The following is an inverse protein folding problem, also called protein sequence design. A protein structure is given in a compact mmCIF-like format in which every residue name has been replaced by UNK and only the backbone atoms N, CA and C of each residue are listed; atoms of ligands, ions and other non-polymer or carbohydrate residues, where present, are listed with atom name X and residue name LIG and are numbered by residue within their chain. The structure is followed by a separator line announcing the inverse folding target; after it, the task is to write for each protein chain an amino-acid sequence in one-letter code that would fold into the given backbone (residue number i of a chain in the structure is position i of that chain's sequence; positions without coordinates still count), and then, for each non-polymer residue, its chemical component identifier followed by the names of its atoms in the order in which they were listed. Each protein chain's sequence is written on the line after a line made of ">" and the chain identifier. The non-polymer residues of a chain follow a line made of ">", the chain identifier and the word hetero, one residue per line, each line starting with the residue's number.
data_IF_389643460351
#
_entry.id   IF_389643460351
#
_cell.length_a   1.000
_cell.length_b   1.000
_cell.length_c   1.000
_cell.angle_alpha   90.00
_cell.angle_beta   90.00
_cell.angle_gamma   90.00
#
_symmetry.space_group_name_H-M   'P 1'
#
loop_
_entity.id
_entity.type
_entity.pdbx_description
1 polymer ?
#
# COMPACT_ATOMS: atom_id res chain seq x y z
N UNK A 1 8.12 -24.79 55.69
CA UNK A 1 7.32 -24.16 56.55
C UNK A 1 8.11 -22.70 56.48
N UNK A 2 7.54 -22.00 55.35
CA UNK A 2 7.65 -20.29 55.61
C UNK A 2 7.30 -19.39 54.29
N UNK A 3 6.23 -19.07 54.31
CA UNK A 3 5.36 -18.24 53.35
C UNK A 3 6.25 -16.87 53.57
N UNK A 4 6.26 -16.20 51.35
CA UNK A 4 6.29 -15.05 51.39
C UNK A 4 5.74 -14.91 49.96
N UNK A 5 4.29 -14.88 49.90
CA UNK A 5 4.07 -14.22 48.97
C UNK A 5 3.74 -13.02 49.03
N UNK A 6 4.37 -12.27 47.75
CA UNK A 6 4.48 -10.95 47.49
C UNK A 6 3.63 -10.44 46.53
N UNK A 7 2.61 -10.09 46.95
CA UNK A 7 1.10 -9.53 46.50
C UNK A 7 1.47 -8.33 46.03
N UNK A 8 1.48 -7.79 44.93
CA UNK A 8 1.81 -6.18 43.67
C UNK A 8 0.42 -6.24 43.32
N UNK A 9 -0.55 -5.19 43.69
CA UNK A 9 -1.59 -4.69 43.20
C UNK A 9 -1.77 -3.99 42.31
N UNK A 10 -2.78 -3.99 41.35
CA UNK A 10 -3.07 -3.39 40.53
C UNK A 10 -2.71 -1.94 40.79
N UNK A 11 -2.23 -1.06 39.59
CA UNK A 11 -2.69 0.35 39.88
C UNK A 11 -2.59 0.49 37.92
N UNK A 12 -4.10 0.29 37.60
CA UNK A 12 -5.27 1.07 36.79
C UNK A 12 -4.99 3.15 36.36
N UNK A 13 -4.46 3.13 35.77
CA UNK A 13 -4.64 4.70 35.26
C UNK A 13 -4.49 5.13 34.27
N UNK A 14 -6.17 5.37 33.78
CA UNK A 14 -6.58 5.44 32.60
C UNK A 14 -6.01 7.05 32.33
N UNK A 15 -5.93 7.25 31.43
CA UNK A 15 -5.65 8.88 31.00
C UNK A 15 -5.67 8.96 29.32
N UNK A 16 -7.22 8.71 28.90
CA UNK A 16 -7.46 9.17 27.84
C UNK A 16 -7.22 10.47 26.67
N UNK A 17 -6.92 9.78 25.65
CA UNK A 17 -6.63 11.04 24.44
C UNK A 17 -7.49 10.40 23.57
N UNK A 18 -8.70 10.58 23.23
CA UNK A 18 -9.17 10.60 22.15
C UNK A 18 -8.92 11.98 20.70
N UNK A 19 -8.09 11.22 19.98
CA UNK A 19 -7.83 11.90 18.93
C UNK A 19 -8.55 11.67 17.63
N UNK A 20 -10.26 12.30 17.31
CA UNK A 20 -10.64 12.10 16.86
C UNK A 20 -10.39 12.13 15.31
N UNK A 21 -9.82 11.30 14.83
CA UNK A 21 -9.55 11.59 13.55
C UNK A 21 -10.64 11.10 12.47
N UNK A 22 -11.57 12.55 11.96
CA UNK A 22 -12.97 12.46 11.05
C UNK A 22 -12.04 11.91 9.59
N UNK A 23 -13.03 10.36 9.55
CA UNK A 23 -12.96 9.82 8.21
C UNK A 23 -14.01 10.13 7.66
N UNK A 24 -14.00 11.32 6.86
CA UNK A 24 -14.88 11.82 5.61
C UNK A 24 -15.34 11.24 4.97
N UNK A 25 -15.61 10.26 4.59
CA UNK A 25 -16.31 9.31 3.40
C UNK A 25 -17.36 10.15 2.41
N UNK A 26 -16.52 11.02 1.56
CA UNK A 26 -17.71 12.07 0.59
C UNK A 26 -18.42 10.41 -0.65
N UNK A 27 -19.33 9.95 0.02
CA UNK A 27 -20.60 8.82 -1.37
C UNK A 27 -21.33 9.97 -2.24
N UNK A 28 -20.37 10.12 -3.79
CA UNK A 28 -20.72 10.80 -4.51
C UNK A 28 -21.62 10.45 -5.46
N UNK A 29 -23.18 10.44 -4.59
CA UNK A 29 -24.75 10.00 -5.19
C UNK A 29 -24.59 10.88 -7.18
N UNK A 30 -24.59 9.87 -7.64
CA UNK A 30 -24.73 10.07 -9.11
C UNK A 30 -26.52 10.70 -9.01
N UNK A 31 -26.53 12.39 -9.12
CA UNK A 31 -27.58 12.81 -10.00
C UNK A 31 -27.68 13.65 -10.93
N UNK A 32 -27.78 13.12 -12.05
CA UNK A 32 -28.16 14.04 -12.99
C UNK A 32 -28.46 15.28 -13.05
N UNK A 33 -27.53 16.19 -13.59
CA UNK A 33 -28.07 17.84 -13.78
C UNK A 33 -27.89 18.10 -15.50
N UNK A 34 -28.83 18.30 -16.20
CA UNK A 34 -29.44 18.59 -17.35
C UNK A 34 -27.91 19.88 -18.36
N UNK A 35 -27.38 19.20 -18.81
CA UNK A 35 -26.59 20.24 -19.84
C UNK A 35 -27.82 21.18 -20.54
N UNK A 36 -27.80 22.66 -19.96
CA UNK A 36 -28.24 23.73 -20.97
C UNK A 36 -26.39 24.47 -21.00
N UNK A 37 -26.42 24.46 -22.15
CA UNK A 37 -25.06 25.45 -23.04
C UNK A 37 -25.96 26.52 -23.35
N UNK A 38 -25.33 27.56 -22.18
CA UNK A 38 -25.26 29.33 -22.63
C UNK A 38 -23.80 29.84 -22.31
N UNK A 39 -23.52 29.93 -23.49
CA UNK A 39 -22.05 30.68 -24.24
C UNK A 39 -21.92 32.02 -23.16
N UNK A 40 -20.37 32.07 -22.77
CA UNK A 40 -20.07 33.09 -22.03
C UNK A 40 -18.29 33.35 -22.31
N UNK A 41 -17.88 33.38 -23.46
CA UNK A 41 -16.35 33.47 -23.67
C UNK A 41 -16.41 34.97 -22.58
N UNK A 42 -15.38 34.44 -21.54
CA UNK A 42 -13.86 35.85 -21.08
C UNK A 42 -12.54 34.83 -20.96
N UNK A 43 -11.84 35.35 -21.73
CA UNK A 43 -10.33 35.57 -21.68
C UNK A 43 -9.95 34.82 -20.11
N UNK A 44 -9.68 33.99 -19.71
CA UNK A 44 -9.08 33.84 -18.63
C UNK A 44 -7.73 33.10 -18.86
N UNK A 45 -6.35 34.16 -19.02
CA UNK A 45 -5.11 33.50 -19.07
C UNK A 45 -4.84 32.93 -17.98
N UNK A 46 -4.89 31.28 -18.00
CA UNK A 46 -4.30 30.65 -16.84
C UNK A 46 -3.06 31.02 -16.60
N UNK A 47 -2.70 31.90 -16.10
CA UNK A 47 -1.07 31.55 -15.30
C UNK A 47 -1.60 31.19 -14.79
N UNK A 48 -0.91 29.55 -14.52
CA UNK A 48 -0.93 28.71 -13.79
C UNK A 48 0.82 29.02 -13.13
N UNK A 49 0.44 30.27 -12.14
CA UNK A 49 1.42 30.21 -10.77
C UNK A 49 2.15 29.38 -10.37
N UNK A 50 2.85 28.85 -11.13
CA UNK A 50 4.40 27.87 -10.83
C UNK A 50 4.32 28.74 -8.84
N UNK A 51 3.63 28.72 -8.01
CA UNK A 51 4.24 28.75 -6.37
C UNK A 51 5.75 28.16 -6.19
N UNK A 52 6.14 29.57 -6.65
CA UNK A 52 7.68 29.14 -6.46
C UNK A 52 8.02 28.94 -5.56
N UNK A 53 8.41 27.45 -5.59
CA UNK A 53 9.16 27.47 -3.96
C UNK A 53 10.43 27.52 -3.44
N UNK A 54 10.49 28.88 -2.90
CA UNK A 54 11.86 29.47 -2.60
C UNK A 54 11.06 29.00 -1.06
N UNK A 55 12.11 28.66 -0.28
CA UNK A 55 12.04 29.10 1.41
C UNK A 55 13.96 29.92 1.11
N UNK A 56 13.47 31.43 1.69
CA UNK A 56 14.38 32.05 2.36
C UNK A 56 15.37 32.24 1.12
N UNK A 57 15.17 32.66 -0.13
CA UNK A 57 15.89 32.35 -1.25
C UNK A 57 17.01 30.49 -1.97
N UNK A 58 16.56 29.94 -1.12
CA UNK A 58 17.33 28.55 -1.44
C UNK A 58 15.86 28.01 -2.41
N UNK A 59 15.89 27.37 -3.28
CA UNK A 59 15.09 26.81 -4.41
C UNK A 59 14.94 25.09 -3.44
N UNK A 60 13.83 24.50 -3.42
CA UNK A 60 13.52 23.56 -2.52
C UNK A 60 13.82 22.33 -4.06
N UNK A 61 13.61 22.74 -4.92
CA UNK A 61 13.60 22.03 -6.33
C UNK A 61 15.32 21.57 -6.35
N UNK A 62 16.50 22.11 -5.85
CA UNK A 62 17.89 21.99 -6.32
C UNK A 62 18.42 21.06 -4.90
N UNK A 63 17.49 20.60 -4.34
CA UNK A 63 18.01 19.56 -3.39
C UNK A 63 17.95 17.90 -4.33
N UNK A 64 18.86 17.11 -3.94
CA UNK A 64 18.77 15.93 -4.64
C UNK A 64 18.64 14.97 -3.66
N UNK A 65 17.59 14.05 -4.12
CA UNK A 65 17.57 12.77 -2.94
C UNK A 65 18.76 11.10 -3.63
N UNK A 66 19.61 11.29 -2.69
CA UNK A 66 20.37 10.38 -2.86
C UNK A 66 20.78 9.04 -2.24
N UNK A 67 21.55 7.93 -2.49
CA UNK A 67 21.67 7.09 -1.67
C UNK A 67 22.95 6.96 -0.92
N UNK A 68 23.15 6.81 0.44
CA UNK A 68 24.31 6.59 1.25
C UNK A 68 24.92 5.40 1.17
N UNK A 69 25.01 4.16 1.87
CA UNK A 69 25.66 2.81 1.88
C UNK A 69 24.65 2.32 1.27
N UNK A 70 23.30 2.11 0.92
CA UNK A 70 22.60 1.52 0.40
C UNK A 70 22.46 0.83 -1.65
N UNK A 71 22.92 0.08 -1.50
CA UNK A 71 22.96 -0.26 -2.85
C UNK A 71 21.11 -0.98 -3.34
N UNK A 72 21.05 -0.05 -4.04
CA UNK A 72 19.61 0.37 -5.08
C UNK A 72 19.54 -0.84 -5.68
N UNK A 73 20.05 -1.34 -6.85
CA UNK A 73 20.28 -2.29 -7.68
C UNK A 73 19.69 -3.69 -6.97
N UNK A 74 19.79 -4.29 -5.65
CA UNK A 74 19.66 -5.43 -5.38
C UNK A 74 18.53 -5.29 -4.48
N UNK A 75 17.71 -4.02 -4.28
CA UNK A 75 16.58 -3.67 -2.89
C UNK A 75 15.17 -3.20 -3.89
N UNK A 76 14.15 -3.27 -3.93
CA UNK A 76 13.06 -2.80 -4.33
C UNK A 76 12.54 -1.50 -3.68
N UNK A 77 11.84 -0.40 -4.35
CA UNK A 77 11.93 0.68 -3.43
C UNK A 77 10.69 0.87 -2.87
N UNK A 78 10.02 -0.17 -2.65
CA UNK A 78 8.77 -0.57 -1.90
C UNK A 78 9.06 -0.92 -0.88
N UNK A 79 10.03 -1.34 -0.36
CA UNK A 79 10.91 -1.59 0.76
C UNK A 79 10.82 -0.13 1.66
N UNK A 80 10.80 0.73 1.45
CA UNK A 80 11.12 2.24 1.37
C UNK A 80 9.84 3.08 1.41
N UNK A 81 8.95 2.31 1.00
CA UNK A 81 7.56 3.16 0.36
C UNK A 81 6.86 3.52 2.07
N UNK A 82 5.79 4.36 2.26
CA UNK A 82 4.89 4.41 3.52
C UNK A 82 3.80 3.08 3.06
N UNK A 83 3.35 2.84 2.18
CA UNK A 83 2.06 1.71 1.44
C UNK A 83 2.78 0.64 0.87
N UNK A 84 3.82 -0.44 1.09
CA UNK A 84 4.24 -0.76 0.21
C UNK A 84 3.11 -2.34 -0.27
N UNK A 85 3.11 -2.68 -1.47
CA UNK A 85 2.94 -4.02 -1.67
C UNK A 85 3.34 -5.10 -1.48
N UNK A 86 3.17 -5.91 -0.48
CA UNK A 86 4.03 -6.58 1.44
C UNK A 86 5.27 -8.23 0.14
N UNK A 87 6.19 -7.45 0.07
CA UNK A 87 6.85 -8.51 -0.27
C UNK A 87 7.48 -8.82 0.98
N UNK A 88 7.58 -10.03 0.99
CA UNK A 88 8.08 -11.22 2.47
C UNK A 88 9.31 -10.99 2.87
N UNK A 89 10.31 -11.03 1.63
CA UNK A 89 11.82 -10.60 1.87
C UNK A 89 11.72 -9.02 2.65
N UNK A 90 10.51 -7.90 2.69
CA UNK A 90 10.56 -6.54 3.41
C UNK A 90 9.98 -6.60 4.98
N UNK A 91 10.04 -8.09 5.82
CA UNK A 91 9.35 -8.01 7.12
C UNK A 91 10.28 -7.53 8.07
N UNK A 92 11.51 -7.65 7.75
CA UNK A 92 12.08 -7.10 8.89
C UNK A 92 13.11 -5.66 8.53
N UNK A 93 12.49 -4.84 7.89
CA UNK A 93 13.58 -3.86 7.46
C UNK A 93 12.08 -2.57 8.31
N UNK A 94 13.19 -1.45 7.75
CA UNK A 94 12.05 -0.41 8.48
C UNK A 94 11.35 0.18 7.64
N UNK A 95 9.87 0.37 7.91
CA UNK A 95 9.00 0.68 7.31
C UNK A 95 9.19 2.15 6.41
N UNK A 96 9.07 2.86 5.44
CA UNK A 96 9.12 4.24 4.25
C UNK A 96 8.51 5.08 5.77
N UNK A 97 8.08 4.71 6.65
CA UNK A 97 7.16 5.70 8.06
C UNK A 97 8.28 7.16 7.82
N UNK A 98 6.98 8.66 8.07
CA UNK A 98 8.09 9.47 9.25
C UNK A 98 8.82 9.82 9.09
N UNK A 99 8.94 8.68 10.83
CA UNK A 99 9.95 8.83 11.65
C UNK A 99 11.60 8.02 11.19
N UNK A 100 11.03 7.06 10.19
CA UNK A 100 12.61 6.70 9.49
C UNK A 100 13.14 7.81 8.69
N UNK A 101 11.91 8.44 7.78
CA UNK A 101 12.34 9.21 6.57
C UNK A 101 12.93 10.86 7.59
N UNK A 102 12.78 11.16 8.73
CA UNK A 102 13.29 12.12 9.43
C UNK A 102 14.29 11.65 9.92
N UNK A 103 14.68 10.49 10.27
CA UNK A 103 16.11 9.92 10.97
C UNK A 103 16.76 10.01 10.12
N UNK A 104 16.15 9.68 8.58
CA UNK A 104 17.39 9.62 7.50
C UNK A 104 17.31 11.53 6.97
N UNK A 105 16.69 12.46 6.53
CA UNK A 105 16.69 13.39 6.30
C UNK A 105 16.71 14.84 7.17
N UNK A 106 16.52 14.74 8.98
CA UNK A 106 17.01 15.77 9.88
C UNK A 106 17.66 15.53 10.32
N UNK A 107 19.01 16.22 10.24
CA UNK A 107 20.05 15.78 11.49
C UNK A 107 20.44 17.01 12.27
N UNK A 108 21.32 16.59 13.07
CA UNK A 108 21.58 17.74 14.42
C UNK A 108 22.97 18.60 13.56
N UNK A 109 23.31 17.91 12.82
CA UNK A 109 24.84 18.77 12.54
C UNK A 109 24.82 18.52 11.13
N UNK A 110 25.41 19.35 10.28
CA UNK A 110 25.96 18.89 8.84
C UNK A 110 27.05 17.84 8.71
N UNK A 111 26.59 16.75 8.08
CA UNK A 111 27.14 15.30 7.80
C UNK A 111 28.37 15.60 6.14
N UNK A 112 29.37 15.31 6.87
CA UNK A 112 30.19 15.41 5.66
C UNK A 112 29.65 13.79 4.31
N UNK A 113 30.18 14.30 3.39
CA UNK A 113 29.42 13.23 2.21
C UNK A 113 29.83 11.89 2.49
N UNK A 114 31.19 11.49 2.89
CA UNK A 114 31.80 10.62 3.56
C UNK A 114 31.06 9.74 5.26
N UNK A 115 30.42 10.74 5.70
CA UNK A 115 29.80 10.56 7.23
C UNK A 115 28.32 10.13 6.42
N UNK A 116 27.78 10.56 5.76
CA UNK A 116 26.59 10.27 4.72
C UNK A 116 26.38 8.59 4.11
N UNK A 117 27.38 8.50 3.71
CA UNK A 117 27.67 7.36 2.86
C UNK A 117 28.10 6.07 3.92
N UNK A 118 28.86 6.28 5.28
CA UNK A 118 28.42 5.51 6.28
C UNK A 118 27.11 5.10 7.55
N UNK A 119 26.72 5.92 7.53
CA UNK A 119 25.76 5.95 8.79
C UNK A 119 23.98 6.04 8.19
N UNK A 120 24.03 6.94 6.98
CA UNK A 120 22.84 6.60 6.29
C UNK A 120 22.41 6.30 5.29
N UNK A 121 20.92 5.75 4.81
CA UNK A 121 20.89 4.66 3.68
C UNK A 121 20.48 6.06 2.38
N UNK A 122 20.00 7.08 2.73
CA UNK A 122 19.21 8.14 2.19
C UNK A 122 19.62 9.65 2.27
N UNK A 123 19.74 10.15 1.57
CA UNK A 123 20.22 12.03 1.98
C UNK A 123 19.63 12.92 0.73
N UNK A 124 19.39 13.80 1.03
CA UNK A 124 19.06 15.08 0.50
C UNK A 124 19.82 16.14 0.60
N UNK A 125 20.61 16.21 -0.42
CA UNK A 125 21.80 17.34 -0.99
C UNK A 125 21.32 18.09 -1.41
N UNK A 126 21.75 19.23 -0.70
CA UNK A 126 21.55 20.96 -1.91
C UNK A 126 22.90 21.11 -2.32
N UNK A 127 23.17 21.67 -3.31
CA UNK A 127 24.30 21.89 -4.06
C UNK A 127 25.52 23.32 -3.21
N UNK A 128 24.94 23.82 -2.68
CA UNK A 128 25.11 24.95 -1.34
C UNK A 128 25.40 23.96 0.23
N UNK A 129 25.61 22.78 0.28
CA UNK A 129 25.33 22.12 1.60
C UNK A 129 24.27 22.93 2.38
N UNK A 130 23.11 23.00 2.18
CA UNK A 130 22.10 23.31 3.06
C UNK A 130 21.37 22.15 2.94
N UNK A 131 21.15 21.61 4.33
CA UNK A 131 20.36 20.96 4.88
C UNK A 131 18.82 21.20 5.49
N UNK A 132 17.79 20.54 5.29
CA UNK A 132 16.46 20.64 5.58
C UNK A 132 15.98 21.10 7.25
N UNK A 133 16.84 21.05 7.98
CA UNK A 133 16.97 21.34 9.39
C UNK A 133 16.74 22.79 9.38
N UNK A 134 17.55 24.27 8.51
CA UNK A 134 17.49 25.39 8.21
C UNK A 134 16.03 25.87 7.94
N UNK A 135 14.80 24.61 7.90
CA UNK A 135 13.70 25.67 7.61
C UNK A 135 12.77 24.55 8.49
N UNK A 136 13.09 23.88 9.42
CA UNK A 136 12.56 23.28 10.76
C UNK A 136 11.99 24.69 11.42
N UNK A 137 12.52 25.40 11.59
CA UNK A 137 12.08 26.36 12.59
C UNK A 137 10.87 27.19 12.26
N UNK A 138 10.63 27.34 11.15
CA UNK A 138 9.17 28.12 10.30
C UNK A 138 8.31 26.93 9.92
N UNK A 139 8.70 25.60 9.56
CA UNK A 139 8.23 25.01 9.05
C UNK A 139 8.29 23.37 10.11
N UNK A 140 6.90 22.72 9.76
CA UNK A 140 6.70 21.06 10.38
C UNK A 140 7.14 20.92 9.24
N UNK A 141 7.98 19.86 8.79
CA UNK A 141 8.39 19.07 8.00
C UNK A 141 8.02 17.36 7.86
N UNK A 142 7.01 16.94 6.90
CA UNK A 142 6.85 15.52 6.79
C UNK A 142 7.18 14.92 5.23
N UNK A 143 7.18 13.82 5.86
CA UNK A 143 7.77 13.11 4.78
C UNK A 143 6.75 11.67 4.19
N UNK A 144 6.39 11.30 2.64
CA UNK A 144 5.59 10.51 2.59
C UNK A 144 6.18 10.23 1.37
N UNK A 145 6.55 8.70 1.31
CA UNK A 145 7.36 8.10 0.46
C UNK A 145 6.42 6.73 -0.56
N UNK A 146 6.48 7.06 -1.36
CA UNK A 146 5.66 5.54 -2.81
C UNK A 146 6.83 5.20 -3.86
N UNK A 147 6.39 4.14 -4.40
CA UNK A 147 7.61 3.13 -5.14
C UNK A 147 6.90 2.98 -6.37
N UNK A 148 7.38 2.86 -7.47
CA UNK A 148 7.75 2.36 -8.84
C UNK A 148 8.55 1.47 -8.86
N UNK A 149 7.53 0.34 -8.58
CA UNK A 149 8.81 -1.37 -8.75
C UNK A 149 9.00 -1.41 -10.01
N UNK A 150 8.14 -1.32 -11.30
CA UNK A 150 8.45 -1.21 -12.58
C UNK A 150 9.50 -0.85 -12.83
N UNK A 151 9.30 0.38 -12.48
CA UNK A 151 10.87 1.58 -13.27
C UNK A 151 12.04 1.44 -12.37
N UNK A 152 11.65 1.03 -10.97
CA UNK A 152 12.97 1.09 -10.28
C UNK A 152 13.54 2.33 -10.04
N UNK A 153 11.60 3.06 -9.02
CA UNK A 153 11.89 4.62 -8.37
C UNK A 153 11.13 4.37 -7.13
N UNK A 154 12.12 5.35 -6.40
CA UNK A 154 11.41 5.88 -5.19
C UNK A 154 11.05 6.86 -5.05
N UNK A 155 9.80 7.64 -4.86
CA UNK A 155 9.35 8.80 -4.99
C UNK A 155 8.97 9.22 -3.09
N UNK A 156 9.88 10.24 -2.99
CA UNK A 156 9.87 10.95 -1.77
C UNK A 156 9.10 12.57 -1.95
N UNK A 157 7.75 12.61 -1.39
CA UNK A 157 7.13 13.88 -0.90
C UNK A 157 7.35 14.30 -0.10
N UNK A 158 7.61 15.58 -0.38
CA UNK A 158 8.02 16.33 1.23
C UNK A 158 7.22 17.61 1.51
N UNK A 159 6.80 17.52 2.42
CA UNK A 159 5.52 18.42 2.88
C UNK A 159 6.15 19.67 3.58
N UNK A 160 5.97 20.80 3.62
CA UNK A 160 6.43 21.67 4.67
C UNK A 160 5.26 22.77 5.13
N UNK A 161 4.53 22.50 6.22
CA UNK A 161 3.58 23.09 6.91
C UNK A 161 3.79 24.27 8.05
N UNK A 162 3.55 25.50 7.13
CA UNK A 162 3.90 26.72 8.61
C UNK A 162 3.84 26.16 9.80
N UNK A 163 4.49 26.45 10.70
CA UNK A 163 4.34 26.37 12.31
C UNK A 163 3.19 27.38 13.12
N UNK A 164 3.11 28.71 12.26
CA UNK A 164 2.32 29.88 12.37
C UNK A 164 1.06 29.44 11.84
N UNK A 165 -0.33 29.19 12.59
CA UNK A 165 -1.38 29.17 11.91
C UNK A 165 -2.20 30.11 10.71
N UNK A 166 -1.71 30.98 11.19
CA UNK A 166 -2.60 32.23 10.75
C UNK A 166 -1.51 31.98 8.82
N UNK A 167 -0.71 31.11 8.77
CA UNK A 167 -0.36 30.96 7.39
C UNK A 167 -0.73 29.63 6.88
N UNK A 168 -1.10 29.45 7.17
CA UNK A 168 -1.38 27.59 6.50
C UNK A 168 -1.16 27.67 5.13
N UNK A 169 -2.14 28.85 4.27
CA UNK A 169 -1.91 28.85 2.86
C UNK A 169 -0.44 29.02 2.49
N UNK A 170 0.29 28.75 3.01
CA UNK A 170 2.24 28.77 2.44
C UNK A 170 2.28 27.65 2.60
N UNK A 171 1.52 26.34 3.07
CA UNK A 171 1.81 24.88 2.88
C UNK A 171 2.00 25.07 1.18
N UNK A 172 3.57 24.18 1.17
CA UNK A 172 3.96 23.75 -0.73
C UNK A 172 4.71 22.04 0.23
N UNK A 173 4.28 21.35 -1.01
CA UNK A 173 4.94 20.29 -1.15
C UNK A 173 5.77 20.20 -2.55
N UNK A 174 6.87 19.19 -2.12
CA UNK A 174 7.65 18.65 -3.37
C UNK A 174 8.24 17.68 -3.24
N UNK A 175 7.99 16.88 -4.50
CA UNK A 175 8.23 15.05 -4.79
C UNK A 175 9.73 15.31 -5.25
N UNK A 176 10.39 14.86 -4.68
CA UNK A 176 11.76 14.48 -5.14
C UNK A 176 11.85 12.65 -5.97
N UNK A 177 12.60 12.67 -7.04
CA UNK A 177 12.62 10.69 -7.18
C UNK A 177 14.02 10.60 -7.02
N UNK A 178 14.45 9.18 -7.12
CA UNK A 178 15.35 8.05 -7.29
C UNK A 178 15.23 6.96 -7.67
N UNK A 179 15.78 7.69 -8.79
CA UNK A 179 16.07 6.21 -9.92
C UNK A 179 17.33 5.03 -9.30
N UNK A 180 16.98 3.76 -9.99
CA UNK A 180 17.73 2.62 -10.01
C UNK A 180 17.33 1.48 -8.98
N UNK A 181 16.96 1.48 -8.42
CA UNK A 181 16.37 0.30 -7.75
C UNK A 181 16.13 -0.73 -8.71
N UNK A 182 16.23 -2.24 -7.78
CA UNK A 182 15.70 -3.19 -8.75
C UNK A 182 13.95 -3.22 -9.03
N UNK A 183 13.82 -3.56 -10.66
CA UNK A 183 12.61 -3.93 -11.09
C UNK A 183 11.70 -5.19 -10.81
N UNK A 184 10.68 -5.14 -10.72
CA UNK A 184 9.99 -6.20 -10.41
C UNK A 184 10.45 -7.14 -11.20
N UNK A 185 10.28 -8.10 -11.04
CA UNK A 185 10.44 -9.70 -11.31
C UNK A 185 9.22 -10.44 -11.04
N UNK A 186 8.75 -11.73 -11.41
CA UNK A 186 7.98 -12.01 -11.59
C UNK A 186 8.83 -13.26 -9.62
N UNK A 187 9.83 -14.14 -10.52
CA UNK A 187 10.33 -14.82 -8.85
C UNK A 187 10.26 -14.54 -7.72
N UNK A 188 11.04 -13.12 -7.96
CA UNK A 188 10.55 -12.32 -6.61
C UNK A 188 9.63 -12.22 -5.71
N UNK A 189 8.67 -11.68 -6.49
CA UNK A 189 7.28 -11.83 -6.02
C UNK A 189 6.69 -13.27 -5.43
N UNK A 190 6.76 -14.03 -6.36
CA UNK A 190 6.50 -15.08 -5.81
C UNK A 190 5.91 -15.67 -4.49
N UNK A 191 6.98 -15.71 -3.57
CA UNK A 191 7.05 -16.38 -2.44
C UNK A 191 6.47 -15.20 -1.15
N UNK A 192 5.51 -14.46 -1.97
CA UNK A 192 4.87 -13.25 -0.94
C UNK A 192 3.82 -13.43 -1.41
N UNK A 193 3.02 -13.85 -2.70
CA UNK A 193 2.12 -14.40 -3.36
C UNK A 193 1.29 -15.41 -2.79
N UNK A 194 0.05 -15.23 -2.27
CA UNK A 194 -0.91 -16.65 -1.94
C UNK A 194 -2.32 -16.27 -1.74
N UNK A 195 -3.63 -17.18 -1.83
CA UNK A 195 -4.67 -17.20 -1.10
C UNK A 195 -5.09 -17.09 0.22
N UNK A 196 -4.96 -15.81 1.18
CA UNK A 196 -4.85 -15.74 2.33
C UNK A 196 -6.31 -16.36 3.22
N UNK A 197 -7.82 -15.83 2.52
CA UNK A 197 -8.37 -16.74 3.48
C UNK A 197 -9.76 -16.64 2.16
N UNK A 198 -10.12 -17.64 2.28
CA UNK A 198 -12.03 -17.85 1.10
C UNK A 198 -13.03 -18.15 2.35
N UNK A 199 -13.78 -17.29 2.17
CA UNK A 199 -14.93 -17.44 2.82
C UNK A 199 -16.26 -17.97 2.27
N UNK A 200 -16.97 -19.20 3.22
CA UNK A 200 -17.92 -20.03 2.64
C UNK A 200 -19.20 -19.03 3.38
N UNK A 201 -19.85 -18.95 2.02
CA UNK A 201 -21.43 -18.41 2.38
C UNK A 201 -22.15 -19.64 2.60
N UNK A 202 -22.60 -19.72 4.17
CA UNK A 202 -22.85 -20.98 4.62
C UNK A 202 -24.44 -21.35 4.32
N UNK A 203 -24.91 -20.25 4.29
CA UNK A 203 -26.32 -20.67 4.32
C UNK A 203 -26.66 -21.04 2.59
N UNK A 204 -26.11 -20.77 1.21
CA UNK A 204 -26.29 -21.00 0.23
C UNK A 204 -25.42 -22.48 0.26
N UNK A 205 -24.28 -22.69 0.94
CA UNK A 205 -23.84 -24.43 0.90
C UNK A 205 -25.07 -25.42 1.39
N UNK A 206 -25.35 -25.14 2.63
CA UNK A 206 -26.66 -25.97 3.08
C UNK A 206 -27.88 -26.38 1.88
N UNK A 207 -28.19 -25.30 1.26
CA UNK A 207 -28.99 -25.68 -0.07
C UNK A 207 -28.95 -27.40 -1.05
N UNK A 208 -27.40 -27.89 -0.05
CA UNK A 208 -27.24 -29.20 -0.84
C UNK A 208 -26.73 -30.22 0.38
N UNK A 209 -27.74 -31.07 -0.28
CA UNK A 209 -28.14 -32.46 0.91
C UNK A 209 -26.56 -32.78 1.21
N UNK A 210 -25.82 -33.13 0.82
CA UNK A 210 -24.21 -33.60 0.89
C UNK A 210 -23.53 -33.07 -0.33
N UNK A 211 -22.01 -33.77 0.24
CA UNK A 211 -21.09 -32.97 -0.69
C UNK A 211 -20.68 -33.13 -2.07
N UNK A 212 -21.37 -34.62 -2.49
CA UNK A 212 -21.61 -34.82 -3.82
C UNK A 212 -22.54 -33.93 -4.88
N UNK A 213 -23.44 -33.78 -4.39
CA UNK A 213 -24.63 -32.75 -4.96
C UNK A 213 -23.85 -31.12 -4.92
N UNK A 214 -22.98 -31.12 -4.10
CA UNK A 214 -22.22 -29.74 -4.27
C UNK A 214 -21.45 -29.64 -5.94
N UNK A 215 -20.89 -30.80 -5.32
CA UNK A 215 -19.87 -31.00 -6.46
C UNK A 215 -20.53 -31.42 -8.20
N UNK A 216 -21.42 -32.16 -8.21
CA UNK A 216 -22.04 -32.14 -9.43
C UNK A 216 -22.97 -30.94 -9.98
N UNK A 217 -23.44 -30.09 -8.95
CA UNK A 217 -23.82 -28.26 -9.74
C UNK A 217 -22.44 -27.55 -9.71
N UNK A 218 -21.43 -27.73 -9.36
CA UNK A 218 -20.47 -26.57 -9.70
C UNK A 218 -19.42 -27.35 -11.08
N UNK A 219 -19.45 -28.65 -11.35
CA UNK A 219 -19.55 -29.40 -12.58
C UNK A 219 -20.08 -29.12 -13.40
N UNK A 220 -21.20 -29.05 -13.59
CA UNK A 220 -22.51 -28.43 -14.29
C UNK A 220 -22.19 -27.10 -14.63
N UNK A 221 -22.17 -26.02 -13.32
CA UNK A 221 -22.17 -24.65 -14.07
C UNK A 221 -20.31 -24.61 -14.93
N UNK A 222 -19.76 -25.66 -14.44
CA UNK A 222 -18.16 -25.83 -15.10
C UNK A 222 -18.40 -25.55 -16.58
N UNK A 223 -19.30 -27.05 -17.29
CA UNK A 223 -19.52 -27.24 -18.72
C UNK A 223 -20.22 -26.45 -18.88
N UNK A 224 -20.87 -25.42 -18.26
CA UNK A 224 -21.49 -24.53 -19.28
C UNK A 224 -21.06 -23.14 -19.87
N UNK A 225 -19.61 -23.10 -18.85
CA UNK A 225 -18.78 -21.93 -19.30
C UNK A 225 -18.03 -21.25 -18.31
N UNK A 226 -17.15 -20.04 -18.30
CA UNK A 226 -16.60 -19.56 -17.61
C UNK A 226 -17.65 -17.95 -16.64
N UNK A 227 -18.37 -18.10 -17.37
CA UNK A 227 -19.38 -17.58 -16.66
C UNK A 227 -19.98 -17.98 -15.11
N UNK A 228 -20.58 -19.34 -16.15
CA UNK A 228 -21.68 -19.65 -15.17
C UNK A 228 -21.31 -20.59 -13.85
N UNK A 229 -19.61 -20.98 -14.47
CA UNK A 229 -18.93 -21.32 -13.42
C UNK A 229 -18.40 -19.80 -11.84
N UNK A 230 -18.00 -18.96 -12.87
CA UNK A 230 -17.79 -17.53 -11.82
C UNK A 230 -19.10 -17.44 -11.29
N UNK A 231 -20.39 -17.40 -11.67
CA UNK A 231 -21.53 -16.59 -10.87
C UNK A 231 -21.70 -18.18 -9.75
N UNK A 232 -21.77 -19.71 -9.89
CA UNK A 232 -21.41 -20.47 -8.98
C UNK A 232 -20.49 -19.89 -7.82
N UNK A 233 -19.53 -19.75 -8.25
CA UNK A 233 -18.26 -19.46 -7.07
C UNK A 233 -18.48 -18.81 -6.17
N UNK A 234 -19.25 -17.35 -7.17
CA UNK A 234 -19.57 -15.95 -6.26
C UNK A 234 -20.81 -16.28 -5.47
N UNK A 235 -21.78 -17.27 -5.63
CA UNK A 235 -22.66 -17.50 -4.60
C UNK A 235 -22.38 -18.35 -3.85
N UNK A 236 -21.55 -19.44 -3.86
CA UNK A 236 -20.86 -19.99 -2.60
C UNK A 236 -20.19 -19.66 -1.53
N UNK A 237 -18.75 -18.39 -2.61
CA UNK A 237 -18.42 -18.14 -1.54
C UNK A 237 -18.57 -16.60 -1.06
N UNK A 238 -18.30 -15.70 -0.09
CA UNK A 238 -18.69 -14.44 0.43
C UNK A 238 -17.30 -13.66 0.13
N UNK A 239 -16.41 -13.96 0.64
CA UNK A 239 -15.07 -13.48 -0.06
C UNK A 239 -13.92 -14.15 -0.42
N UNK A 240 -12.81 -13.06 -1.05
CA UNK A 240 -11.63 -13.71 -1.89
C UNK A 240 -10.46 -12.82 -1.28
N UNK A 241 -9.97 -13.06 -0.35
CA UNK A 241 -8.75 -12.66 -0.13
C UNK A 241 -7.42 -13.26 -0.04
N UNK A 242 -6.66 -11.95 -0.94
CA UNK A 242 -5.57 -12.37 -1.18
C UNK A 242 -4.27 -11.62 -0.62
N UNK A 243 -2.72 -11.90 -0.36
CA UNK A 243 -1.41 -11.40 0.27
C UNK A 243 -1.80 -10.08 -0.38
N UNK A 244 -1.40 -9.27 -0.14
CA UNK A 244 -1.18 -7.60 -0.15
C UNK A 244 -0.13 -7.37 -1.57
N UNK A 245 0.23 -8.38 -1.81
CA UNK A 245 1.42 -8.48 -3.23
C UNK A 245 0.19 -9.18 -4.62
N UNK A 246 -0.86 -10.01 -3.80
CA UNK A 246 -1.51 -10.72 -5.00
C UNK A 246 -2.66 -9.42 -5.25
N UNK A 247 -3.80 -9.84 -6.84
CA UNK A 247 -5.26 -9.91 -6.41
C UNK A 247 -5.39 -11.24 -7.16
N UNK A 248 -6.56 -11.40 -7.01
CA UNK A 248 -7.54 -12.59 -7.30
C UNK A 248 -8.66 -12.76 -8.03
N UNK A 249 -8.96 -13.27 -9.26
CA UNK A 249 -10.05 -13.01 -10.18
C UNK A 249 -11.08 -14.65 -10.15
N UNK A 250 -12.14 -14.15 -9.65
CA UNK A 250 -13.07 -15.00 -9.23
C UNK A 250 -13.03 -15.99 -10.51
N UNK A 251 -13.09 -15.51 -11.75
CA UNK A 251 -12.99 -16.04 -13.00
C UNK A 251 -11.76 -17.53 -12.81
N UNK A 252 -10.63 -16.47 -12.87
CA UNK A 252 -9.25 -17.81 -13.20
C UNK A 252 -9.51 -18.96 -11.36
N UNK A 253 -10.90 -18.89 -10.81
CA UNK A 253 -10.44 -19.77 -9.80
C UNK A 253 -10.95 -21.22 -10.44
N UNK A 254 -10.29 -22.14 -10.14
CA UNK A 254 -11.38 -23.61 -10.27
C UNK A 254 -10.95 -24.26 -9.11
N UNK A 255 -12.39 -25.08 -9.02
CA UNK A 255 -12.41 -26.16 -7.58
C UNK A 255 -11.64 -27.59 -8.03
N UNK A 256 -11.44 -28.11 -6.63
CA UNK A 256 -11.43 -29.44 -7.12
C UNK A 256 -11.49 -30.11 -5.70
N UNK A 257 -11.86 -31.27 -5.59
CA UNK A 257 -12.23 -31.92 -4.64
C UNK A 257 -11.40 -33.19 -4.10
N UNK A 258 -11.70 -33.27 -2.86
CA UNK A 258 -10.64 -34.44 -2.40
C UNK A 258 -12.17 -34.62 -1.29
N UNK A 259 -12.82 -35.59 -1.87
CA UNK A 259 -13.82 -37.02 -1.22
C UNK A 259 -13.48 -37.16 -0.08
N UNK A 260 -12.25 -37.74 0.01
CA UNK A 260 -11.86 -38.80 0.92
C UNK A 260 -12.06 -37.88 2.43
N UNK A 261 -11.40 -36.49 2.26
CA UNK A 261 -11.24 -35.31 3.01
C UNK A 261 -12.36 -34.30 3.80
N UNK A 262 -13.32 -34.70 2.54
CA UNK A 262 -14.50 -33.52 2.71
C UNK A 262 -14.24 -32.02 2.52
N UNK A 263 -12.87 -32.33 1.32
CA UNK A 263 -12.16 -30.80 1.29
C UNK A 263 -12.68 -30.04 0.02
N UNK A 264 -12.54 -29.06 -0.09
CA UNK A 264 -12.81 -27.70 -1.84
C UNK A 264 -11.54 -27.48 -1.32
N UNK A 265 -10.69 -27.71 -2.53
CA UNK A 265 -9.44 -26.98 -2.73
C UNK A 265 -9.36 -25.92 -3.96
N UNK A 266 -9.28 -24.50 -3.85
CA UNK A 266 -8.54 -24.13 -4.81
C UNK A 266 -7.50 -24.03 -5.50
N UNK A 267 -8.22 -24.07 -6.88
CA UNK A 267 -6.83 -23.35 -7.54
C UNK A 267 -7.10 -22.18 -8.34
N UNK A 268 -6.68 -21.57 -8.35
CA UNK A 268 -6.53 -20.22 -9.16
C UNK A 268 -4.75 -19.87 -9.50
N UNK A 269 -4.93 -18.83 -10.00
CA UNK A 269 -3.67 -18.19 -11.18
C UNK A 269 -3.88 -16.49 -10.16
N UNK A 270 -2.62 -15.99 -9.78
CA UNK A 270 -2.65 -15.12 -9.13
C UNK A 270 -2.48 -13.86 -10.09
N UNK A 271 -2.41 -12.29 -9.75
CA UNK A 271 -1.94 -11.36 -10.90
C UNK A 271 -1.62 -11.03 -9.62
N UNK A 272 0.01 -9.96 -9.80
CA UNK A 272 0.57 -9.52 -8.48
C UNK A 272 0.17 -7.83 -8.77
N UNK A 273 0.00 -7.58 -7.90
CA UNK A 273 -0.17 -5.87 -7.26
C UNK A 273 1.35 -5.60 -6.94
N UNK A 274 1.60 -4.36 -7.90
CA UNK A 274 2.99 -3.58 -7.97
C UNK A 274 2.95 -2.22 -8.06
N UNK A 275 3.21 -1.79 -7.27
CA UNK A 275 3.36 -0.19 -6.98
C UNK A 275 3.82 0.36 -7.94
N UNK A 276 3.58 1.42 -8.49
CA UNK A 276 4.00 1.88 -10.18
C UNK A 276 3.29 3.12 -9.85
N UNK A 277 3.95 3.68 -8.66
CA UNK A 277 3.82 5.07 -8.55
C UNK A 277 4.37 6.28 -9.72
N UNK A 278 3.64 7.43 -10.28
CA UNK A 278 4.19 8.14 -10.99
C UNK A 278 4.43 9.46 -10.10
N UNK A 279 4.72 10.41 -10.72
CA UNK A 279 4.76 12.02 -9.67
C UNK A 279 3.20 12.69 -10.13
N UNK A 280 2.13 12.26 -11.15
CA UNK A 280 0.96 12.45 -11.62
C UNK A 280 0.18 11.60 -10.63
N UNK A 281 0.16 10.24 -10.13
CA UNK A 281 -0.30 9.44 -8.95
C UNK A 281 0.21 8.46 -8.54
N UNK A 282 0.42 8.83 -7.39
CA UNK A 282 1.61 8.55 -6.27
C UNK A 282 0.94 7.18 -5.68
N UNK A 283 -0.14 6.83 -5.80
CA UNK A 283 -0.66 5.81 -5.12
C UNK A 283 -1.05 4.60 -6.16
N UNK A 284 -0.65 4.82 -7.17
CA UNK A 284 -0.74 4.03 -8.41
C UNK A 284 0.07 2.65 -8.00
N UNK A 285 -0.90 1.73 -8.02
CA UNK A 285 -0.69 0.78 -8.05
C UNK A 285 -1.50 -0.42 -9.31
N UNK A 286 -0.66 -1.32 -10.28
CA UNK A 286 -0.79 -1.94 -11.27
C UNK A 286 -1.19 -3.67 -10.61
N UNK A 287 -2.40 -4.15 -11.17
CA UNK A 287 -2.46 -5.55 -11.43
C UNK A 287 -2.20 -6.20 -13.21
N UNK A 288 -0.67 -7.16 -12.32
CA UNK A 288 0.05 -7.61 -13.38
C UNK A 288 -0.26 -9.36 -13.40
N UNK A 289 -0.39 -9.75 -14.91
CA UNK A 289 -0.82 -11.33 -15.34
C UNK A 289 0.49 -11.91 -14.64
N UNK A 290 0.36 -12.75 -13.79
CA UNK A 290 1.56 -13.86 -14.16
C UNK A 290 1.64 -15.46 -13.85
N UNK A 291 2.35 -16.61 -13.99
CA UNK A 291 2.18 -17.85 -13.63
C UNK A 291 2.19 -18.33 -12.64
N UNK A 292 1.75 -18.02 -10.98
CA UNK A 292 1.31 -18.23 -9.99
C UNK A 292 0.57 -18.63 -9.74
N UNK A 293 0.52 -20.33 -9.20
CA UNK A 293 -0.43 -21.18 -9.15
C UNK A 293 -0.73 -20.73 -7.49
N UNK A 294 -2.01 -20.49 -7.12
CA UNK A 294 -2.20 -20.43 -5.36
C UNK A 294 -3.17 -21.35 -5.03
N UNK A 295 -2.97 -22.48 -4.37
CA UNK A 295 -3.71 -23.20 -3.51
C UNK A 295 -4.86 -22.69 -2.27
N UNK A 296 -5.75 -23.39 -1.85
CA UNK A 296 -6.39 -22.71 -0.61
C UNK A 296 -7.41 -23.69 -0.25
N UNK A 297 -7.66 -24.54 0.93
CA UNK A 297 -8.48 -25.48 0.99
C UNK A 297 -9.41 -24.71 2.25
N UNK A 298 -10.62 -25.90 2.22
CA UNK A 298 -11.48 -25.75 3.35
C UNK A 298 -12.11 -26.70 3.07
N UNK A 299 -12.46 -27.14 4.00
CA UNK A 299 -13.31 -28.26 4.72
C UNK A 299 -14.56 -27.49 4.45
N UNK A 300 -15.68 -28.87 3.63
CA UNK A 300 -16.93 -28.52 3.42
C UNK A 300 -17.71 -28.68 4.75
N UNK A 301 -18.88 -27.63 5.12
CA UNK A 301 -19.38 -27.52 5.98
C UNK A 301 -20.57 -28.76 6.07
N UNK A 302 -20.89 -29.67 7.28
CA UNK A 302 -21.41 -31.00 7.26
C UNK A 302 -22.73 -30.23 7.87
N UNK A 303 -23.65 -30.81 7.44
CA UNK A 303 -25.32 -29.79 7.86
C UNK A 303 -25.31 -30.70 9.07
N UNK A 304 -24.93 -31.33 9.72
CA UNK A 304 -24.68 -31.71 11.15
C UNK A 304 -23.97 -30.62 12.47
N UNK A 305 -24.07 -29.78 12.20
CA UNK A 305 -23.18 -28.43 13.27
C UNK A 305 -23.58 -27.54 13.47
#
# INVERSE_FOLDING_TARGET
>A
MKNKIIKFGFLILLTSFISASIIGGLVISKKNIDKKVVGTENNNNKLEEKKNNYIEKDEISQFKLETGKLDKKEVFASKYANNPTFIKSSFNTPRGDSSFWKNQLIFSRILQQNELNKDKLFGLNHPKNIILNKFTDKFKISFNSYANDLEGILYLKVTFTPKDSTKLSDQFEHIFSLNGFKKYNENDFSEGMFIKNININKENIKQFNNFNAFIDEYNKANSQGEEKKSEFINKMFSSFDSSPTASLDSKSINLEFDKANNKIIFKSILKALINASTEKDLNKIISKETSIEAKFEITYPSNNS
#
